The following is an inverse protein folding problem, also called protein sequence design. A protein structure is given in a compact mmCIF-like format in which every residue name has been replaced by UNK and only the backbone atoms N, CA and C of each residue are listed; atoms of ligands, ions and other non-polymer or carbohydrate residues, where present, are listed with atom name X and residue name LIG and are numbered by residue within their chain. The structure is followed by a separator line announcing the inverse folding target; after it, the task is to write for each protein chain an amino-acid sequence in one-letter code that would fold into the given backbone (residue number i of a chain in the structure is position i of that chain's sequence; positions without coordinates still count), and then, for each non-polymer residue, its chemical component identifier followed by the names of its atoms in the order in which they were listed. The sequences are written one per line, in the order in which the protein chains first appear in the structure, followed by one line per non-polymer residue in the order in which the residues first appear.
data_IF_943285162592
#
_entry.id   IF_943285162592
#
_cell.length_a   1.000
_cell.length_b   1.000
_cell.length_c   1.000
_cell.angle_alpha   90.00
_cell.angle_beta   90.00
_cell.angle_gamma   90.00
#
_symmetry.space_group_name_H-M   'P 1'
#
loop_
_entity.id
_entity.type
_entity.pdbx_description
1 polymer ?
#
# COMPACT_ATOMS: atom_id res chain seq x y z
N UNK A 1 39.05 22.93 5.78
CA UNK A 1 39.12 21.12 5.92
C UNK A 1 37.14 21.54 5.77
N UNK A 2 36.68 20.62 4.56
CA UNK A 2 35.19 21.24 4.54
C UNK A 2 34.80 19.93 4.90
N UNK A 3 33.98 19.99 5.94
CA UNK A 3 33.12 18.26 6.77
C UNK A 3 32.36 17.55 5.65
N UNK A 4 32.54 16.28 5.30
CA UNK A 4 31.52 15.93 4.53
C UNK A 4 30.34 15.34 5.10
N UNK A 5 29.20 16.10 4.58
CA UNK A 5 28.01 15.55 5.12
C UNK A 5 27.41 14.00 4.69
N UNK A 6 27.27 12.86 5.32
CA UNK A 6 26.47 11.80 4.92
C UNK A 6 24.85 12.18 4.60
N UNK A 7 24.77 12.41 3.50
CA UNK A 7 23.25 12.20 3.05
C UNK A 7 22.78 10.50 3.73
N UNK A 8 21.72 11.02 4.53
CA UNK A 8 21.01 9.38 4.74
C UNK A 8 20.05 8.83 3.66
N UNK A 9 20.37 8.03 2.93
CA UNK A 9 19.77 6.99 1.90
C UNK A 9 18.15 6.76 2.42
N UNK A 10 16.95 7.62 1.64
CA UNK A 10 16.09 7.40 2.25
C UNK A 10 15.24 6.41 1.55
N UNK A 11 15.03 5.40 2.00
CA UNK A 11 14.54 3.89 1.57
C UNK A 11 13.35 4.15 1.02
N UNK A 12 13.50 4.85 -0.26
CA UNK A 12 12.19 4.89 -1.36
C UNK A 12 11.86 3.53 -1.79
N UNK A 13 10.96 3.14 -1.96
CA UNK A 13 9.75 1.63 -2.91
C UNK A 13 9.61 2.41 -4.04
N UNK A 14 10.47 1.71 -4.93
CA UNK A 14 10.14 1.96 -6.34
C UNK A 14 9.99 0.82 -6.83
N UNK A 15 8.30 0.59 -6.87
CA UNK A 15 7.68 -0.37 -7.95
C UNK A 15 8.63 -1.08 -8.88
N UNK A 16 9.10 -0.07 -10.15
CA UNK A 16 9.81 -0.40 -10.74
C UNK A 16 11.23 -1.62 -10.45
N UNK A 17 11.97 -0.74 -9.34
CA UNK A 17 13.55 -0.91 -8.67
C UNK A 17 13.11 -2.55 -7.91
N UNK A 18 11.70 -3.02 -7.54
CA UNK A 18 11.52 -3.97 -6.92
C UNK A 18 11.69 -5.31 -7.88
N UNK A 19 10.85 -4.63 -9.20
CA UNK A 19 10.22 -5.89 -10.00
C UNK A 19 12.18 -6.03 -10.95
N UNK A 20 13.03 -4.97 -10.98
CA UNK A 20 13.92 -5.24 -11.12
C UNK A 20 15.54 -6.46 -10.87
N UNK A 21 15.07 -6.48 -9.62
CA UNK A 21 15.47 -7.17 -8.25
C UNK A 21 15.14 -8.96 -8.44
N UNK A 22 13.67 -8.64 -8.85
CA UNK A 22 13.07 -10.41 -8.94
C UNK A 22 13.70 -10.74 -9.95
N UNK A 23 13.87 -10.81 -10.85
CA UNK A 23 13.67 -10.43 -12.52
C UNK A 23 15.34 -11.61 -12.79
N UNK A 24 16.49 -11.03 -11.99
CA UNK A 24 17.74 -11.02 -11.69
C UNK A 24 17.82 -12.83 -11.29
N UNK A 25 17.18 -13.22 -10.58
CA UNK A 25 16.93 -14.66 -9.65
C UNK A 25 16.39 -15.27 -10.99
N UNK A 26 16.00 -15.33 -12.02
CA UNK A 26 15.26 -16.16 -12.97
C UNK A 26 15.86 -16.60 -14.12
N UNK A 27 17.32 -16.10 -14.56
CA UNK A 27 17.46 -16.14 -15.75
C UNK A 27 18.79 -16.81 -14.97
N UNK A 28 19.03 -18.37 -14.75
CA UNK A 28 20.33 -19.18 -15.30
C UNK A 28 19.97 -20.31 -14.63
N UNK A 29 19.25 -21.23 -15.25
CA UNK A 29 19.69 -22.57 -15.99
C UNK A 29 18.53 -23.31 -16.80
N UNK A 30 19.48 -23.39 -18.25
CA UNK A 30 18.37 -24.26 -18.93
C UNK A 30 19.61 -24.68 -20.29
N UNK A 31 19.15 -26.42 -20.06
CA UNK A 31 19.65 -27.62 -20.77
C UNK A 31 18.88 -28.98 -20.07
N UNK A 32 18.44 -29.83 -20.74
CA UNK A 32 17.37 -30.54 -20.63
C UNK A 32 17.55 -31.95 -20.11
N UNK A 33 16.41 -32.22 -20.22
CA UNK A 33 15.74 -34.31 -20.54
C UNK A 33 15.51 -35.26 -19.90
N UNK A 34 13.90 -35.67 -19.64
CA UNK A 34 13.62 -36.76 -19.47
C UNK A 34 13.93 -36.92 -17.92
N UNK A 35 13.36 -36.29 -16.97
CA UNK A 35 12.61 -36.90 -15.65
C UNK A 35 10.80 -36.00 -16.03
N UNK A 36 9.72 -35.61 -15.79
CA UNK A 36 9.21 -36.02 -14.47
C UNK A 36 7.56 -35.88 -14.43
N UNK A 37 6.76 -36.91 -14.57
CA UNK A 37 5.66 -37.09 -14.57
C UNK A 37 4.99 -36.87 -12.95
N UNK A 38 5.62 -36.77 -11.90
CA UNK A 38 6.14 -36.80 -11.20
C UNK A 38 5.95 -35.51 -10.27
N UNK A 39 6.90 -34.09 -11.03
CA UNK A 39 7.27 -32.72 -10.55
C UNK A 39 5.54 -31.67 -10.55
N UNK A 40 4.83 -32.19 -11.56
CA UNK A 40 3.57 -31.41 -12.11
C UNK A 40 2.59 -31.82 -10.87
N UNK A 41 2.35 -32.35 -9.73
CA UNK A 41 1.70 -32.64 -8.65
C UNK A 41 2.34 -31.77 -7.74
N UNK A 42 3.35 -31.04 -7.50
CA UNK A 42 3.94 -29.92 -6.05
C UNK A 42 3.70 -28.75 -6.80
N UNK A 43 3.37 -28.01 -7.64
CA UNK A 43 3.00 -26.73 -7.81
C UNK A 43 1.95 -26.11 -7.41
N UNK A 44 0.86 -26.74 -6.88
CA UNK A 44 0.22 -26.22 -5.73
C UNK A 44 0.28 -26.21 -4.99
N UNK A 45 0.75 -25.53 -4.31
CA UNK A 45 0.84 -24.95 -3.16
C UNK A 45 -0.64 -23.69 -2.76
N UNK A 46 -0.97 -24.00 -1.84
CA UNK A 46 -2.06 -23.63 -1.65
C UNK A 46 -0.88 -21.71 -1.46
N UNK A 47 -1.38 -21.29 -2.66
CA UNK A 47 -0.68 -19.97 -2.42
C UNK A 47 -1.67 -19.22 -1.32
N UNK A 48 -0.83 -19.09 0.30
CA UNK A 48 -0.83 -18.38 1.05
C UNK A 48 -1.23 -17.28 1.13
N UNK A 49 -1.91 -16.64 1.15
CA UNK A 49 -2.33 -14.93 1.14
C UNK A 49 -1.78 -14.70 2.18
N UNK A 50 -0.25 -13.57 2.01
CA UNK A 50 0.11 -12.87 2.63
C UNK A 50 0.18 -11.67 2.97
N UNK A 51 -0.47 -10.61 1.90
CA UNK A 51 -0.63 -9.64 2.22
C UNK A 51 -2.52 -9.00 1.43
N UNK A 52 -2.69 -8.15 2.03
CA UNK A 52 -4.15 -7.66 2.09
C UNK A 52 -3.96 -6.31 1.09
N UNK A 53 -4.92 -6.43 -0.55
CA UNK A 53 -4.90 -4.76 -0.70
C UNK A 53 -6.46 -4.67 -0.36
N UNK A 54 -6.82 -3.53 0.22
CA UNK A 54 -7.69 -2.78 0.59
C UNK A 54 -8.15 -1.56 -0.89
N UNK A 55 -9.07 -1.24 -1.53
CA UNK A 55 -9.16 -0.37 -2.73
C UNK A 55 -10.78 0.34 -2.04
N UNK A 56 -10.83 1.60 -2.61
CA UNK A 56 -11.62 2.55 -2.09
C UNK A 56 -12.31 2.77 -3.38
N UNK A 57 -13.35 2.33 -3.35
CA UNK A 57 -14.25 2.50 -4.90
C UNK A 57 -13.87 3.87 -5.75
N UNK A 58 -14.01 4.84 -4.74
CA UNK A 58 -14.03 5.81 -5.30
C UNK A 58 -12.85 6.44 -6.21
N UNK A 59 -11.53 6.22 -6.09
CA UNK A 59 -10.74 5.14 -7.03
C UNK A 59 -11.36 5.22 -8.68
N UNK A 60 -10.72 5.91 -9.50
CA UNK A 60 -11.39 5.79 -10.73
C UNK A 60 -10.87 4.46 -11.29
N UNK A 61 -11.19 3.56 -12.05
CA UNK A 61 -11.19 2.44 -12.53
C UNK A 61 -10.38 0.91 -11.46
N UNK A 62 -10.95 1.06 -10.42
CA UNK A 62 -10.83 0.27 -9.19
C UNK A 62 -10.75 -1.05 -9.43
N UNK A 63 -11.89 -1.14 -10.26
CA UNK A 63 -11.83 -2.75 -10.55
C UNK A 63 -10.51 -3.05 -11.51
N UNK A 64 -10.21 -2.18 -11.93
CA UNK A 64 -8.74 -2.38 -13.18
C UNK A 64 -7.14 -2.98 -11.97
N UNK A 65 -7.60 -2.07 -11.26
CA UNK A 65 -6.67 -1.75 -10.14
C UNK A 65 -6.53 -3.58 -9.00
N UNK A 66 -7.72 -3.67 -8.67
CA UNK A 66 -8.48 -5.15 -8.51
C UNK A 66 -7.78 -6.33 -9.19
N UNK A 67 -8.16 -5.79 -10.51
CA UNK A 67 -7.82 -7.41 -11.73
C UNK A 67 -6.15 -7.33 -11.54
N UNK A 68 -5.06 -6.11 -11.31
CA UNK A 68 -3.71 -6.13 -11.51
C UNK A 68 -2.83 -6.74 -9.81
N UNK A 69 -3.92 -7.29 -9.14
CA UNK A 69 -3.39 -8.03 -7.94
C UNK A 69 -2.44 -9.50 -8.25
N UNK A 70 -1.41 -9.06 -7.77
CA UNK A 70 -0.29 -10.31 -7.30
C UNK A 70 -1.15 -12.18 -7.41
N UNK A 71 -0.49 -13.21 -7.29
CA UNK A 71 -0.63 -13.96 -6.98
C UNK A 71 -0.40 -13.91 -4.58
N UNK A 72 -0.82 -14.69 -4.12
CA UNK A 72 -0.94 -14.36 -2.44
C UNK A 72 -1.47 -12.83 -1.86
N UNK A 73 -1.89 -12.09 -2.92
CA UNK A 73 -2.75 -10.93 -2.27
C UNK A 73 -4.19 -10.80 -2.34
N UNK A 74 -4.75 -10.42 -0.91
CA UNK A 74 -6.11 -10.88 -1.07
C UNK A 74 -6.95 -9.48 -1.38
N UNK A 75 -7.96 -9.20 -2.68
CA UNK A 75 -8.06 -7.85 -2.49
C UNK A 75 -9.35 -7.83 -2.00
N UNK A 76 -9.62 -6.38 -1.29
CA UNK A 76 -10.84 -5.85 -0.59
C UNK A 76 -11.33 -4.59 -0.92
N UNK A 77 -12.44 -4.73 -1.86
CA UNK A 77 -13.21 -3.61 -2.25
C UNK A 77 -13.76 -3.14 -1.14
N UNK A 78 -13.49 -1.88 -0.28
CA UNK A 78 -14.21 -0.95 0.68
C UNK A 78 -15.80 -0.66 -0.18
N UNK A 79 -16.73 -0.91 1.26
CA UNK A 79 -17.69 0.32 0.86
C UNK A 79 -17.94 1.54 0.97
N UNK A 80 -17.85 2.22 -0.29
CA UNK A 80 -17.56 4.13 0.19
C UNK A 80 -18.58 4.60 1.23
N UNK A 81 -19.66 3.86 1.32
CA UNK A 81 -20.85 4.38 2.32
C UNK A 81 -20.30 3.88 3.44
N UNK A 82 -19.25 3.58 3.87
CA UNK A 82 -18.76 3.09 5.13
C UNK A 82 -17.53 3.82 5.95
N UNK A 83 -17.30 4.06 7.31
CA UNK A 83 -15.54 4.90 7.38
C UNK A 83 -14.25 3.78 6.47
N UNK A 84 -13.61 4.17 5.86
CA UNK A 84 -12.80 2.89 5.93
C UNK A 84 -11.61 2.22 6.56
N UNK A 85 -11.39 3.14 7.54
CA UNK A 85 -10.40 3.00 8.41
C UNK A 85 -11.03 1.33 9.78
N UNK A 86 -12.73 1.99 9.82
CA UNK A 86 -13.19 1.01 10.60
C UNK A 86 -13.78 -0.33 9.78
N UNK A 87 -13.70 -0.51 8.54
CA UNK A 87 -13.86 -1.21 7.40
C UNK A 87 -12.59 -2.35 7.45
N UNK A 88 -11.20 -1.81 7.45
CA UNK A 88 -9.84 -2.21 7.33
C UNK A 88 -9.87 -2.81 8.32
N UNK A 89 -10.14 -2.32 9.70
CA UNK A 89 -9.81 -2.85 10.95
C UNK A 89 -10.36 -3.83 11.10
N UNK A 90 -11.65 -4.13 11.18
CA UNK A 90 -12.98 -5.28 10.99
C UNK A 90 -12.01 -6.34 10.14
N UNK A 91 -11.87 -6.11 8.99
CA UNK A 91 -11.59 -6.82 7.87
C UNK A 91 -10.42 -8.09 8.20
N UNK A 92 -9.29 -6.97 8.79
CA UNK A 92 -7.67 -7.75 9.23
C UNK A 92 -7.74 -7.87 10.71
N UNK A 93 -9.02 -8.16 11.68
CA UNK A 93 -9.02 -8.58 12.91
C UNK A 93 -8.90 -10.04 13.49
N UNK A 94 -9.45 -10.75 12.33
CA UNK A 94 -9.16 -12.16 12.44
C UNK A 94 -7.69 -13.30 11.69
N UNK A 95 -7.49 -11.77 11.10
CA UNK A 95 -5.93 -12.44 10.39
C UNK A 95 -4.58 -11.84 11.34
N UNK A 96 -3.30 -13.43 11.05
CA UNK A 96 -2.15 -13.61 11.46
C UNK A 96 -1.63 -13.43 10.29
N UNK A 97 -0.14 -12.66 11.17
CA UNK A 97 1.20 -12.62 10.50
C UNK A 97 0.97 -12.37 8.47
N UNK A 98 0.20 -11.21 8.41
CA UNK A 98 0.42 -10.47 7.47
C UNK A 98 1.45 -10.02 7.49
N UNK A 99 1.90 -9.95 6.16
CA UNK A 99 3.64 -9.51 5.45
C UNK A 99 3.44 -8.10 5.05
N UNK A 100 2.19 -7.44 4.43
CA UNK A 100 1.89 -6.33 4.12
C UNK A 100 0.14 -5.54 4.07
N UNK A 101 0.02 -4.76 4.10
CA UNK A 101 -1.30 -4.11 4.10
C UNK A 101 -1.08 -3.30 3.43
N UNK A 102 -1.91 -3.63 2.03
CA UNK A 102 -1.64 -2.28 0.83
C UNK A 102 -3.16 -1.46 0.89
N UNK A 103 -2.79 0.12 0.94
CA UNK A 103 -4.24 1.01 1.01
C UNK A 103 -4.19 1.75 -0.07
N UNK A 104 -5.70 1.72 -1.40
CA UNK A 104 -5.16 2.27 -2.53
C UNK A 104 -6.44 3.26 -2.50
N UNK A 105 -6.52 4.65 -2.29
CA UNK A 105 -7.59 5.59 -2.09
C UNK A 105 -6.70 6.98 -2.01
N UNK A 106 -8.06 7.99 -2.46
CA UNK A 106 -7.36 9.09 -2.74
C UNK A 106 -6.70 9.85 -1.77
N UNK A 107 -6.12 11.31 -1.88
CA UNK A 107 -5.29 11.37 -0.96
C UNK A 107 -4.88 13.14 -1.18
N UNK A 108 -4.57 13.60 0.02
CA UNK A 108 -3.72 15.01 0.14
C UNK A 108 -2.75 14.92 1.15
N UNK A 109 -1.55 15.99 1.41
CA UNK A 109 -0.37 16.36 2.27
C UNK A 109 -0.99 15.54 3.85
N UNK A 110 -0.98 15.18 4.27
CA UNK A 110 -1.29 14.96 5.93
C UNK A 110 -2.63 14.14 6.13
N UNK A 111 -3.42 13.46 4.74
CA UNK A 111 -4.75 13.35 4.51
C UNK A 111 -5.26 12.42 3.78
N UNK A 112 -6.42 10.84 4.82
CA UNK A 112 -6.29 10.13 3.33
C UNK A 112 -8.01 9.86 3.27
N UNK A 113 -8.71 10.03 2.11
CA UNK A 113 -10.41 9.49 2.09
C UNK A 113 -10.04 8.59 1.57
N UNK A 114 -10.56 7.58 2.78
CA UNK A 114 -10.98 5.97 2.47
C UNK A 114 -12.62 5.70 2.57
N UNK A 115 -13.36 5.49 2.04
CA UNK A 115 -14.69 5.22 1.93
C UNK A 115 -15.44 6.27 2.61
N UNK A 116 -15.91 6.12 3.55
CA UNK A 116 -17.17 7.43 3.63
C UNK A 116 -15.88 8.41 4.58
N UNK A 117 -14.81 8.06 5.34
CA UNK A 117 -14.16 8.93 6.05
C UNK A 117 -12.99 9.69 5.20
N UNK A 118 -12.65 11.14 5.64
CA UNK A 118 -11.78 11.60 5.44
C UNK A 118 -10.82 11.97 7.01
N UNK A 119 -9.42 11.52 6.99
CA UNK A 119 -8.93 11.04 8.04
C UNK A 119 -7.49 12.11 7.94
N UNK A 120 -7.61 12.82 8.76
CA UNK A 120 -6.39 14.44 8.84
C UNK A 120 -5.67 13.65 10.08
N UNK A 121 -4.46 14.24 10.40
CA UNK A 121 -3.76 14.00 11.70
C UNK A 121 -4.50 14.08 12.91
N UNK A 122 -5.12 15.17 12.98
CA UNK A 122 -6.17 15.01 14.04
C UNK A 122 -7.40 14.20 14.53
N UNK A 123 -7.91 13.61 13.09
CA UNK A 123 -8.81 12.77 13.38
C UNK A 123 -8.16 11.35 13.70
N UNK A 124 -6.82 10.97 13.32
CA UNK A 124 -6.48 9.46 13.62
C UNK A 124 -6.46 9.23 15.41
N UNK A 125 -6.37 10.27 16.07
CA UNK A 125 -6.67 9.72 17.95
C UNK A 125 -8.03 9.17 18.00
N UNK A 126 -9.04 9.12 17.20
CA UNK A 126 -10.39 9.03 17.11
C UNK A 126 -10.44 7.42 17.18
N UNK A 127 -9.79 6.69 16.40
CA UNK A 127 -9.45 5.58 16.05
C UNK A 127 -8.97 4.89 17.02
N UNK A 128 -8.77 5.57 18.47
CA UNK A 128 -8.25 5.06 19.58
C UNK A 128 -8.43 4.37 20.35
N UNK A 129 -9.88 5.39 20.28
CA UNK A 129 -10.56 4.95 21.34
C UNK A 129 -11.73 3.51 21.16
N UNK A 130 -12.44 3.05 21.93
CA UNK A 130 -13.86 2.23 21.63
C UNK A 130 -14.47 3.13 20.63
N UNK A 131 -14.75 2.23 19.23
CA UNK A 131 -15.82 3.04 18.31
C UNK A 131 -16.47 1.32 18.06
N UNK A 132 -17.95 1.91 18.35
CA UNK A 132 -18.98 0.69 17.84
C UNK A 132 -18.63 -0.53 18.43
N UNK A 133 -17.36 -0.87 19.23
CA UNK A 133 -17.44 -2.61 19.30
C UNK A 133 -16.13 -3.06 18.57
N UNK A 134 -15.54 -2.12 17.25
CA UNK A 134 -15.06 -2.06 16.46
C UNK A 134 -13.18 -2.25 17.11
N UNK A 135 -12.34 -3.15 16.49
CA UNK A 135 -11.12 -3.02 16.29
C UNK A 135 -10.73 -1.54 15.83
N UNK A 136 -9.61 -1.49 16.64
CA UNK A 136 -9.00 0.02 16.58
C UNK A 136 -7.64 0.59 15.94
N UNK A 137 -7.01 1.24 15.43
CA UNK A 137 -5.77 1.09 15.02
C UNK A 137 -4.75 0.47 15.80
N UNK A 138 -4.73 0.38 16.85
CA UNK A 138 -3.67 -0.33 17.47
C UNK A 138 -3.55 -1.91 17.94
N UNK A 139 -5.12 -2.20 17.40
CA UNK A 139 -5.07 -3.66 16.93
C UNK A 139 -4.51 -4.36 15.68
N UNK A 140 -3.84 -3.34 15.15
CA UNK A 140 -3.34 -3.73 14.19
C UNK A 140 -2.31 -4.28 14.11
N UNK A 141 -1.93 -4.07 14.72
CA UNK A 141 -0.29 -4.43 15.24
C UNK A 141 -0.32 -6.22 15.26
N UNK A 142 -1.71 -6.82 15.97
CA UNK A 142 -1.77 -8.30 16.46
C UNK A 142 -2.05 -9.44 15.07
N UNK A 143 -3.03 -8.18 13.84
CA UNK A 143 -2.96 -8.94 12.64
C UNK A 143 -1.46 -9.03 11.86
N UNK A 144 -1.02 -8.41 11.98
CA UNK A 144 0.84 -8.14 11.56
C UNK A 144 1.63 -8.90 11.49
N UNK A 145 3.19 -9.12 10.81
CA UNK A 145 3.75 -10.03 11.15
C UNK A 145 4.89 -9.11 11.64
N UNK A 146 5.78 -9.45 12.32
CA UNK A 146 6.85 -8.46 12.85
C UNK A 146 7.32 -7.85 11.89
N UNK A 147 7.21 -6.13 11.43
CA UNK A 147 7.94 -5.50 10.81
C UNK A 147 7.70 -5.61 9.49
N UNK A 148 6.55 -5.85 9.21
CA UNK A 148 5.42 -6.01 8.02
C UNK A 148 5.23 -4.51 8.17
N UNK A 149 5.35 -3.67 6.61
CA UNK A 149 4.70 -2.67 6.40
C UNK A 149 3.15 -2.55 6.07
N UNK A 150 2.55 -1.25 6.26
CA UNK A 150 1.75 -1.02 5.53
C UNK A 150 1.89 0.07 4.33
N UNK A 151 1.36 -0.41 3.50
CA UNK A 151 1.40 0.44 2.18
C UNK A 151 0.18 1.89 1.98
N UNK A 152 0.45 2.77 2.03
CA UNK A 152 -0.59 4.03 1.24
C UNK A 152 -0.52 4.61 0.36
N UNK A 153 -1.57 4.13 -0.85
CA UNK A 153 -1.40 4.77 -2.36
C UNK A 153 -2.13 5.28 -2.59
N UNK A 154 -1.93 6.76 -1.26
CA UNK A 154 -2.80 7.92 -1.83
C UNK A 154 -1.73 8.89 -2.33
N UNK A 155 -2.24 10.02 -3.26
CA UNK A 155 -1.81 10.83 -3.57
C UNK A 155 -1.27 11.74 -2.77
N UNK A 156 0.15 12.36 -2.29
CA UNK A 156 0.56 13.38 -2.21
C UNK A 156 0.33 13.17 -0.61
N UNK A 157 0.30 11.78 0.28
CA UNK A 157 -0.39 11.86 1.04
C UNK A 157 1.20 12.22 2.41
N UNK A 158 2.48 11.60 2.22
CA UNK A 158 3.45 12.01 2.85
C UNK A 158 4.35 13.39 2.84
N UNK A 159 3.41 13.98 1.71
CA UNK A 159 4.31 15.16 1.16
C UNK A 159 3.98 16.20 1.98
N UNK A 160 5.27 17.05 2.31
CA UNK A 160 5.60 18.30 3.60
C UNK A 160 5.35 17.73 4.87
N UNK A 161 5.35 18.77 5.64
CA UNK A 161 6.17 18.16 7.29
C UNK A 161 4.72 17.74 7.96
N UNK A 162 3.71 18.09 7.57
CA UNK A 162 1.78 17.44 7.92
C UNK A 162 2.27 16.33 7.48
N UNK A 163 2.37 16.17 6.35
CA UNK A 163 2.18 14.15 5.63
C UNK A 163 2.67 14.03 6.64
N UNK A 164 4.29 13.93 6.27
CA UNK A 164 5.60 13.21 7.35
C UNK A 164 4.91 13.18 8.48
N UNK A 165 4.08 14.12 9.43
CA UNK A 165 3.85 13.94 10.61
C UNK A 165 2.63 13.04 10.70
N UNK A 166 1.58 12.99 9.68
CA UNK A 166 0.40 11.89 9.60
C UNK A 166 0.95 10.76 9.36
N UNK A 167 1.68 10.39 8.42
CA UNK A 167 1.69 8.69 8.47
C UNK A 167 3.23 8.56 9.72
N UNK A 168 3.87 9.42 10.42
CA UNK A 168 4.68 8.76 11.58
C UNK A 168 3.11 8.69 12.80
N UNK A 169 1.91 9.52 13.07
CA UNK A 169 1.29 9.14 14.03
C UNK A 169 0.88 7.83 13.60
N UNK A 170 0.39 7.53 12.50
CA UNK A 170 -0.36 6.34 11.69
C UNK A 170 0.63 5.40 12.22
N UNK A 171 1.84 5.35 12.24
CA UNK A 171 2.85 4.31 12.02
C UNK A 171 2.93 3.92 13.71
N UNK A 172 2.81 4.88 14.63
CA UNK A 172 3.38 5.16 16.01
C UNK A 172 1.30 4.26 16.65
N UNK A 173 0.44 4.73 16.02
CA UNK A 173 -0.69 4.22 16.52
C UNK A 173 -0.58 2.07 15.97
N UNK A 174 -0.89 2.66 14.99
CA UNK A 174 -0.71 0.38 14.10
C UNK A 174 0.52 -0.20 14.64
N UNK A 175 1.61 0.27 15.13
CA UNK A 175 2.70 -0.15 15.71
C UNK A 175 3.94 -0.76 14.19
N UNK A 176 3.03 -0.63 13.01
CA UNK A 176 3.59 -0.54 11.78
C UNK A 176 4.35 -0.19 11.23
N UNK A 177 5.41 -0.15 10.38
CA UNK A 177 6.00 1.10 9.10
C UNK A 177 5.04 1.04 8.48
N UNK A 178 5.07 2.23 7.83
CA UNK A 178 3.98 2.74 7.29
C UNK A 178 4.85 3.71 5.57
N UNK A 179 4.27 3.50 4.44
CA UNK A 179 5.11 3.24 3.27
C UNK A 179 4.03 4.03 2.55
N UNK A 180 4.38 5.72 2.47
CA UNK A 180 3.44 6.42 1.68
C UNK A 180 4.30 6.87 0.73
N UNK A 181 3.58 7.82 -0.90
CA UNK A 181 3.58 8.67 -1.42
C UNK A 181 3.63 10.07 -1.01
N UNK A 182 4.63 10.83 -1.79
CA UNK A 182 4.83 12.19 -1.39
C UNK A 182 4.57 13.07 -3.44
N UNK A 183 4.69 12.48 -4.01
CA UNK A 183 3.55 13.36 -5.01
C UNK A 183 2.41 12.23 -5.60
N UNK A 184 2.02 12.99 -6.75
CA UNK A 184 0.61 12.71 -7.37
C UNK A 184 1.20 11.06 -7.59
N UNK A 185 0.15 10.08 -7.39
CA UNK A 185 0.42 9.02 -7.25
C UNK A 185 -0.78 7.88 -8.40
N UNK A 186 -0.31 7.29 -9.57
CA UNK A 186 -1.00 7.00 -10.85
C UNK A 186 -0.07 6.41 -12.12
N UNK A 187 -1.04 7.16 -13.31
CA UNK A 187 -0.27 7.07 -14.42
C UNK A 187 0.62 8.07 -14.68
N UNK A 188 1.82 7.52 -15.47
CA UNK A 188 3.39 8.74 -15.74
C UNK A 188 2.48 9.38 -16.73
N UNK A 189 1.46 9.63 -17.73
CA UNK A 189 0.80 10.34 -18.54
C UNK A 189 0.38 11.01 -18.01
N UNK A 190 -0.01 11.09 -16.88
CA UNK A 190 -0.55 12.41 -16.04
C UNK A 190 1.14 12.98 -14.57
N UNK A 191 1.91 12.84 -15.08
CA UNK A 191 2.88 13.64 -14.51
C UNK A 191 2.88 12.46 -13.07
N UNK A 192 2.03 11.60 -12.50
CA UNK A 192 1.99 10.52 -11.47
C UNK A 192 2.52 9.47 -11.49
N UNK A 193 3.18 8.70 -10.62
CA UNK A 193 4.01 7.32 -10.34
C UNK A 193 3.61 6.65 -9.14
N UNK A 194 4.09 5.46 -9.15
CA UNK A 194 3.33 4.16 -8.15
C UNK A 194 4.71 3.84 -7.05
N UNK A 195 5.28 4.97 -7.14
CA UNK A 195 6.77 4.42 -6.01
C UNK A 195 5.78 5.27 -4.68
N UNK A 196 6.60 4.93 -3.90
CA UNK A 196 6.26 5.55 -2.39
C UNK A 196 7.76 5.99 -1.70
N UNK A 197 7.66 7.30 -1.69
CA UNK A 197 9.06 7.74 -1.07
C UNK A 197 9.26 7.81 0.18
N UNK A 198 8.33 7.81 1.10
CA UNK A 198 8.65 8.05 2.50
C UNK A 198 8.10 7.14 2.82
N UNK A 199 9.55 6.60 4.12
CA UNK A 199 8.84 5.15 5.08
C UNK A 199 9.15 5.76 6.47
N UNK A 200 8.30 5.33 7.31
CA UNK A 200 8.87 5.98 8.48
C UNK A 200 9.80 5.19 9.90
N UNK A 201 9.99 3.61 8.82
CA UNK A 201 11.09 3.27 9.89
C UNK A 201 11.96 2.43 8.43
N UNK A 202 12.53 1.83 8.50
CA UNK A 202 12.82 0.03 7.77
C UNK A 202 12.10 -0.52 7.68
N UNK A 203 12.36 -1.15 6.88
CA UNK A 203 11.45 -2.58 6.76
C UNK A 203 11.59 -3.28 5.79
N UNK A 204 11.73 -5.15 5.21
CA UNK A 204 12.01 -5.57 4.49
C UNK A 204 11.27 -5.46 3.73
N UNK A 205 11.54 -5.93 2.08
CA UNK A 205 10.80 -5.57 1.40
C UNK A 205 9.87 -6.63 1.19
N UNK A 206 8.65 -6.57 1.38
CA UNK A 206 7.56 -7.40 1.26
C UNK A 206 7.40 -7.24 -0.02
N UNK A 207 6.74 -8.91 -0.27
CA UNK A 207 5.50 -9.30 -1.74
C UNK A 207 4.80 -7.90 -2.13
N UNK A 208 5.17 -7.12 -3.19
CA UNK A 208 3.76 -6.13 -3.48
C UNK A 208 2.91 -6.85 -4.33
N UNK A 209 1.94 -5.94 -3.59
CA UNK A 209 0.58 -6.66 -3.85
C UNK A 209 0.00 -6.18 -6.01
N UNK A 210 0.93 -5.49 -6.31
CA UNK A 210 -0.06 -5.41 -7.81
C UNK A 210 1.14 -5.60 -8.91
N UNK A 211 0.76 -6.01 -9.82
CA UNK A 211 1.82 -5.82 -11.31
C UNK A 211 1.75 -4.77 -12.06
N UNK A 212 3.68 -4.82 -12.29
CA UNK A 212 3.85 -3.09 -12.49
C UNK A 212 3.61 -3.16 -13.82
N UNK A 213 3.41 -3.86 -14.70
CA UNK A 213 2.84 -3.43 -15.82
C UNK A 213 1.22 -3.23 -16.17
N UNK A 214 1.06 -3.93 -15.38
CA UNK A 214 -0.26 -3.22 -15.18
C UNK A 214 -0.70 -2.08 -14.82
N UNK A 215 -0.21 -1.58 -13.55
CA UNK A 215 0.60 -0.01 -13.23
C UNK A 215 0.59 0.78 -13.75
N UNK A 216 1.53 0.34 -15.05
CA UNK A 216 2.04 1.22 -15.67
C UNK A 216 1.13 1.50 -16.78
N UNK A 217 -0.33 0.59 -16.88
CA UNK A 217 -1.44 1.05 -18.23
C UNK A 217 -2.52 1.54 -17.74
N UNK A 218 -2.63 2.14 -16.37
CA UNK A 218 -3.44 2.33 -15.46
C UNK A 218 -3.59 4.01 -16.09
N UNK A 219 -4.65 4.12 -16.45
CA UNK A 219 -5.01 5.66 -17.45
C UNK A 219 -5.14 6.80 -16.16
N UNK A 220 -5.28 7.00 -14.70
CA UNK A 220 -5.89 8.06 -13.88
C UNK A 220 -4.86 8.06 -13.03
N UNK A 221 -5.27 8.96 -12.24
CA UNK A 221 -4.36 9.37 -10.78
C UNK A 221 -5.46 9.15 -9.64
N UNK A 222 -4.92 9.13 -8.40
CA UNK A 222 -5.25 9.23 -7.53
C UNK A 222 -5.49 10.27 -6.74
N UNK A 223 -5.44 11.04 -7.18
CA UNK A 223 -5.59 12.47 -7.12
C UNK A 223 -7.38 12.60 -6.02
N UNK A 224 -7.31 13.68 -5.18
CA UNK A 224 -8.95 14.21 -4.80
C UNK A 224 -8.93 15.00 -6.28
N UNK A 225 -10.66 14.23 -6.47
CA UNK A 225 -10.83 15.39 -7.23
C UNK A 225 -11.36 16.70 -6.80
N UNK A 226 -11.08 17.64 -6.98
CA UNK A 226 -11.18 19.09 -6.68
C UNK A 226 -12.70 19.26 -7.45
N UNK A 227 -13.51 19.22 -7.05
CA UNK A 227 -15.02 19.47 -8.02
C UNK A 227 -14.39 20.89 -8.07
N UNK A 228 -13.96 21.12 -9.44
CA UNK A 228 -14.50 22.45 -10.12
C UNK A 228 -15.93 22.67 -10.38
N UNK A 229 -16.14 23.51 -8.94
CA UNK A 229 -17.14 25.20 -9.52
C UNK A 229 -16.51 25.34 -10.66
N UNK A 230 -16.99 24.98 -11.94
CA UNK A 230 -17.12 25.70 -12.72
C UNK A 230 -17.58 26.76 -12.28
N UNK A 231 -16.55 27.86 -12.39
CA UNK A 231 -17.54 29.31 -12.20
C UNK A 231 -18.01 29.71 -13.38
N UNK A 232 -18.85 29.75 -13.67
CA UNK A 232 -20.25 29.82 -14.75
C UNK A 232 -21.27 30.82 -14.00
#
# INVERSE_FOLDING_TARGET
MPKRTKKGTKSRVSVSEVFSSNRSNALENQTPVKATLANERLENQEQEITAIAFIDPAVKDYQYLASAALPGTEVIILDGRRDGIDQISEAISWRYKLRAIHIICSGSPGCLQVGSSEVSLEDLEEYTGVRSGLPTLRDWSDSLAKGAPIFIYGSSVAASKIGTKFIKRFAKLTGASVVASANPTGSPALGADWDLEVATKKFTAPPLAFDAKMLASYKHSLDLEVWSYAAS
#
